data_IF_758319247454
#
_entry.id   IF_758319247454
#
_cell.length_a   1.000
_cell.length_b   1.000
_cell.length_c   1.000
_cell.angle_alpha   90.00
_cell.angle_beta   90.00
_cell.angle_gamma   90.00
#
_symmetry.space_group_name_H-M   'P 1'
#
loop_
_entity.id
_entity.type
_entity.pdbx_description
1 polymer ?
#
# COMPACT_ATOMS: atom_id res chain seq x y z
N UNK A 1 71.13 21.11 -19.22
CA UNK A 1 70.88 19.41 -19.40
C UNK A 1 69.46 18.51 -19.56
N UNK A 2 68.24 18.80 -20.41
CA UNK A 2 66.97 18.40 -20.27
C UNK A 2 66.79 16.83 -20.22
N UNK A 3 67.44 16.52 -19.49
CA UNK A 3 67.60 14.71 -19.56
C UNK A 3 66.90 14.54 -18.22
N UNK A 4 67.63 15.22 -17.20
CA UNK A 4 66.82 14.99 -15.82
C UNK A 4 65.59 15.58 -15.63
N UNK A 5 64.78 15.85 -16.19
CA UNK A 5 63.80 16.61 -16.04
C UNK A 5 62.89 15.96 -16.65
N UNK A 6 62.73 15.12 -17.52
CA UNK A 6 62.17 14.13 -18.54
C UNK A 6 62.12 12.82 -17.77
N UNK A 7 62.98 12.52 -17.05
CA UNK A 7 63.14 10.93 -16.20
C UNK A 7 62.01 11.67 -14.72
N UNK A 8 62.27 13.07 -14.43
CA UNK A 8 61.23 13.26 -12.95
C UNK A 8 59.55 13.12 -13.64
N UNK A 9 59.57 14.01 -14.40
CA UNK A 9 57.92 13.69 -14.83
C UNK A 9 57.74 12.47 -15.75
N UNK A 10 58.41 11.49 -16.12
CA UNK A 10 58.18 10.15 -16.45
C UNK A 10 57.18 9.30 -14.85
N UNK A 11 58.52 9.62 -13.74
CA UNK A 11 58.09 8.85 -12.61
C UNK A 11 56.85 9.24 -11.66
N UNK A 12 56.18 10.98 -12.05
CA UNK A 12 55.16 11.60 -11.74
C UNK A 12 54.26 10.67 -12.47
N UNK A 13 53.94 10.84 -13.78
CA UNK A 13 52.98 10.70 -14.69
C UNK A 13 52.81 9.14 -14.06
N UNK A 14 53.94 7.86 -14.52
CA UNK A 14 53.83 6.69 -14.08
C UNK A 14 52.86 6.68 -12.35
N UNK A 15 53.44 7.36 -11.26
CA UNK A 15 52.32 7.28 -10.07
C UNK A 15 50.86 7.59 -9.59
N UNK A 16 51.05 8.72 -10.60
CA UNK A 16 49.77 9.07 -10.95
C UNK A 16 48.42 7.72 -11.36
N UNK A 17 49.23 7.31 -12.33
CA UNK A 17 48.37 5.97 -13.25
C UNK A 17 48.33 4.84 -12.22
N UNK A 18 49.46 4.69 -11.43
CA UNK A 18 49.29 3.36 -10.69
C UNK A 18 48.27 4.04 -9.67
N UNK A 19 48.16 5.12 -9.11
CA UNK A 19 47.14 5.71 -8.33
C UNK A 19 45.48 5.43 -8.24
N UNK A 20 45.52 5.95 -9.66
CA UNK A 20 44.05 5.92 -10.69
C UNK A 20 43.45 4.36 -10.74
N UNK A 21 44.40 3.24 -11.10
CA UNK A 21 44.17 2.12 -11.16
C UNK A 21 44.10 1.58 -9.80
N UNK A 22 45.22 1.58 -8.73
CA UNK A 22 44.29 1.43 -7.45
C UNK A 22 43.03 1.35 -6.79
N UNK A 23 42.67 3.34 -6.87
CA UNK A 23 41.27 3.79 -6.91
C UNK A 23 40.46 2.99 -7.84
N UNK A 24 40.31 2.54 -8.99
CA UNK A 24 39.53 2.13 -9.64
C UNK A 24 39.30 0.39 -9.31
N UNK A 25 40.39 -0.01 -8.90
CA UNK A 25 40.23 -1.58 -7.77
C UNK A 25 40.05 -1.07 -6.78
N UNK A 26 39.95 -0.27 -6.01
CA UNK A 26 39.07 0.23 -4.48
C UNK A 26 37.83 0.03 -5.01
N UNK A 27 37.47 0.94 -5.90
CA UNK A 27 36.18 1.60 -6.31
C UNK A 27 35.18 -0.11 -7.09
N UNK A 28 35.58 -0.67 -7.63
CA UNK A 28 35.30 -1.98 -8.15
C UNK A 28 34.72 -3.09 -7.02
N UNK A 29 35.98 -3.08 -6.05
CA UNK A 29 35.92 -3.85 -4.39
C UNK A 29 35.31 -3.13 -3.99
N UNK A 30 34.83 -2.07 -3.59
CA UNK A 30 33.94 -1.18 -2.74
C UNK A 30 32.14 -1.54 -4.11
N UNK A 31 32.10 -1.44 -5.02
CA UNK A 31 30.60 -1.71 -5.68
C UNK A 31 30.94 -3.13 -5.65
N UNK A 32 31.79 -4.45 -5.45
CA UNK A 32 31.21 -5.58 -5.26
C UNK A 32 30.91 -5.98 -4.20
N UNK A 33 31.18 -5.29 -2.98
CA UNK A 33 31.08 -5.94 -1.66
C UNK A 33 29.81 -4.95 -1.34
N UNK A 34 29.16 -4.31 -2.46
CA UNK A 34 27.72 -3.61 -1.86
C UNK A 34 27.04 -4.58 -2.91
N UNK A 35 27.45 -4.88 -3.79
CA UNK A 35 26.69 -6.20 -4.64
C UNK A 35 26.43 -7.45 -3.79
N UNK A 36 27.42 -8.03 -2.89
CA UNK A 36 27.65 -8.96 -2.42
C UNK A 36 26.29 -9.08 -1.19
N UNK A 37 26.96 -7.44 -0.14
CA UNK A 37 26.36 -7.10 0.75
C UNK A 37 24.56 -6.59 0.21
N UNK A 38 24.50 -6.50 -1.32
CA UNK A 38 22.57 -6.53 -1.48
C UNK A 38 22.32 -7.89 -1.28
N UNK A 39 22.89 -8.87 -1.39
CA UNK A 39 22.58 -10.36 -1.46
C UNK A 39 22.16 -11.05 0.32
N UNK A 40 23.24 -10.11 1.36
CA UNK A 40 23.47 -10.68 2.04
C UNK A 40 22.33 -9.62 2.96
N UNK A 41 21.97 -8.40 2.84
CA UNK A 41 20.93 -7.58 3.04
C UNK A 41 19.94 -7.92 2.41
N UNK A 42 19.31 -9.40 2.60
CA UNK A 42 17.17 -9.11 2.71
C UNK A 42 17.05 -7.62 3.31
N UNK A 43 16.81 -6.80 2.60
CA UNK A 43 15.97 -5.88 2.68
C UNK A 43 14.75 -7.08 2.61
N UNK A 44 13.97 -7.18 3.57
CA UNK A 44 12.86 -7.67 3.78
C UNK A 44 11.74 -6.63 2.63
N UNK A 45 12.07 -6.69 1.47
CA UNK A 45 11.24 -5.98 0.25
C UNK A 45 9.78 -6.75 0.92
N UNK A 46 9.03 -6.54 2.24
CA UNK A 46 7.88 -6.97 2.74
C UNK A 46 7.11 -6.99 0.98
N UNK A 47 6.51 -8.36 1.21
CA UNK A 47 5.83 -8.80 -0.14
C UNK A 47 4.76 -8.10 -0.02
N UNK A 48 4.43 -7.06 -0.60
CA UNK A 48 3.18 -6.83 -0.59
C UNK A 48 1.94 -7.41 -0.87
N UNK A 49 1.24 -7.24 0.47
CA UNK A 49 0.43 -8.64 0.02
C UNK A 49 -0.40 -8.57 -1.28
N UNK A 50 -0.63 -9.33 -1.95
CA UNK A 50 -1.15 -9.20 -3.52
C UNK A 50 -2.81 -8.75 -3.14
N UNK A 51 -3.20 -7.46 -3.74
CA UNK A 51 -4.82 -7.09 -3.94
C UNK A 51 -5.90 -8.25 -4.33
N UNK A 52 -5.18 -9.48 -4.26
CA UNK A 52 -5.63 -10.73 -5.05
C UNK A 52 -7.04 -10.89 -3.75
N UNK A 53 -8.27 -11.31 -4.45
CA UNK A 53 -9.20 -11.84 -3.31
C UNK A 53 -9.11 -13.21 -3.07
N UNK A 54 -9.10 -14.02 -4.23
CA UNK A 54 -8.67 -15.47 -4.18
C UNK A 54 -8.07 -16.17 -4.70
N UNK A 55 -6.78 -17.11 -4.59
CA UNK A 55 -5.93 -17.37 -5.65
C UNK A 55 -6.58 -18.99 -6.10
N UNK A 56 -7.74 -19.74 -5.41
CA UNK A 56 -8.23 -20.76 -5.60
C UNK A 56 -9.57 -20.51 -5.61
N UNK A 57 -10.27 -21.45 -6.65
CA UNK A 57 -11.63 -21.78 -5.76
C UNK A 57 -11.82 -22.29 -4.71
N UNK A 58 -11.05 -22.66 -3.96
CA UNK A 58 -11.25 -23.72 -2.93
C UNK A 58 -11.02 -22.64 -1.26
N UNK A 59 -10.77 -21.61 -2.04
CA UNK A 59 -10.34 -20.27 -1.22
C UNK A 59 -11.66 -19.20 -0.76
N UNK A 60 -12.64 -19.85 -1.91
CA UNK A 60 -13.89 -19.03 -1.94
C UNK A 60 -14.94 -19.69 -0.31
N UNK A 61 -15.56 -18.89 0.26
CA UNK A 61 -15.58 -19.42 1.35
C UNK A 61 -17.29 -20.25 1.59
N UNK A 62 -17.56 -21.17 2.11
CA UNK A 62 -18.71 -21.85 1.61
C UNK A 62 -20.10 -21.45 2.66
N UNK A 63 -20.01 -20.56 2.70
CA UNK A 63 -21.26 -19.85 3.77
C UNK A 63 -22.07 -19.87 2.97
N UNK A 64 -23.44 -20.21 3.71
CA UNK A 64 -25.20 -20.34 3.42
C UNK A 64 -25.31 -19.08 2.63
N UNK A 65 -24.81 -17.83 3.11
CA UNK A 65 -25.27 -16.53 2.71
C UNK A 65 -25.09 -16.34 1.08
N UNK A 66 -23.75 -16.95 0.91
CA UNK A 66 -23.13 -16.96 -0.59
C UNK A 66 -23.73 -17.76 -1.36
N UNK A 67 -24.56 -18.83 -0.93
CA UNK A 67 -25.34 -19.99 -1.80
C UNK A 67 -26.44 -19.37 -1.48
N UNK A 68 -27.02 -18.62 -0.73
CA UNK A 68 -28.49 -18.15 -0.68
C UNK A 68 -28.42 -16.82 -1.98
N UNK A 69 -27.55 -16.39 -2.71
CA UNK A 69 -27.00 -15.16 -3.07
C UNK A 69 -27.18 -14.07 -2.80
N UNK A 70 -26.79 -14.03 -1.11
CA UNK A 70 -26.67 -12.75 -0.75
C UNK A 70 -25.08 -12.01 -0.52
N UNK A 71 -25.38 -11.13 -0.37
CA UNK A 71 -23.77 -10.10 -0.01
C UNK A 71 -23.20 -10.66 0.80
N UNK A 72 -22.33 -11.11 0.90
CA UNK A 72 -21.26 -11.27 1.72
C UNK A 72 -19.72 -10.79 1.73
N UNK A 73 -19.12 -10.14 3.24
CA UNK A 73 -18.21 -9.77 3.34
C UNK A 73 -17.28 -10.62 3.90
N UNK A 74 -16.02 -11.17 3.74
CA UNK A 74 -14.80 -11.66 3.65
C UNK A 74 -13.69 -10.93 4.13
N UNK A 75 -13.61 -10.61 6.11
CA UNK A 75 -12.74 -9.97 6.54
C UNK A 75 -11.43 -10.46 6.20
N UNK A 76 -11.63 -11.32 5.98
CA UNK A 76 -9.68 -12.38 6.13
C UNK A 76 -9.19 -11.59 5.12
N UNK A 77 -9.79 -12.24 4.12
CA UNK A 77 -9.36 -11.62 2.57
C UNK A 77 -9.62 -10.35 1.33
N UNK A 78 -10.27 -9.62 2.91
CA UNK A 78 -10.53 -8.27 2.58
C UNK A 78 -11.32 -8.18 1.02
N UNK A 79 -12.56 -8.70 0.74
CA UNK A 79 -13.10 -8.95 -0.19
C UNK A 79 -14.81 -9.15 -0.21
N UNK A 80 -15.19 -8.38 -0.72
CA UNK A 80 -16.87 -8.38 -0.96
C UNK A 80 -17.09 -9.52 -1.94
N UNK A 81 -18.10 -10.56 -1.78
CA UNK A 81 -19.01 -11.19 -2.67
C UNK A 81 -20.26 -10.55 -3.27
N UNK A 82 -20.73 -10.45 -4.40
CA UNK A 82 -21.64 -10.26 -4.50
C UNK A 82 -22.26 -10.95 -5.68
N UNK A 83 -23.91 -11.17 -6.05
CA UNK A 83 -24.61 -11.89 -6.57
C UNK A 83 -25.16 -11.00 -8.39
N UNK A 84 -23.77 -11.38 -9.29
CA UNK A 84 -23.72 -11.18 -10.25
C UNK A 84 -24.69 -11.76 -11.14
N UNK A 85 -25.95 -11.92 -11.54
CA UNK A 85 -27.10 -12.35 -12.89
C UNK A 85 -26.90 -13.81 -12.20
N UNK A 86 -27.01 -14.23 -10.87
CA UNK A 86 -27.38 -15.85 -9.88
C UNK A 86 -25.67 -16.27 -9.64
N UNK A 87 -24.73 -15.78 -9.90
CA UNK A 87 -23.10 -15.84 -9.82
C UNK A 87 -22.31 -15.45 -8.52
N UNK A 88 -21.88 -15.77 -7.51
CA UNK A 88 -21.29 -14.80 -6.59
C UNK A 88 -19.82 -15.01 -7.47
N UNK A 89 -19.40 -13.48 -7.51
CA UNK A 89 -18.53 -12.72 -8.08
C UNK A 89 -17.67 -12.07 -6.69
N UNK A 90 -16.64 -12.67 -6.82
CA UNK A 90 -15.35 -11.61 -5.65
C UNK A 90 -14.83 -10.30 -6.55
N UNK A 91 -15.21 -9.70 -5.46
CA UNK A 91 -14.95 -8.01 -5.70
C UNK A 91 -13.68 -7.71 -3.91
N UNK A 92 -12.27 -7.70 -4.83
CA UNK A 92 -11.17 -7.08 -3.58
C UNK A 92 -11.63 -5.77 -2.79
N UNK A 93 -11.70 -5.17 -1.67
CA UNK A 93 -11.83 -4.10 -1.78
C UNK A 93 -11.54 -2.82 -2.16
N UNK A 94 -9.73 -3.14 -2.60
CA UNK A 94 -9.07 -2.09 -2.77
C UNK A 94 -9.85 -1.62 -4.47
N UNK A 95 -10.24 -2.46 -5.24
CA UNK A 95 -11.49 -2.28 -6.47
C UNK A 95 -12.38 -1.48 -6.10
N UNK A 96 -13.03 -1.17 -4.78
CA UNK A 96 -14.47 -0.61 -4.76
C UNK A 96 -13.74 0.84 -3.98
N UNK A 97 -14.52 1.83 -4.96
CA UNK A 97 -14.37 3.29 -4.89
C UNK A 97 -15.05 3.64 -3.19
N UNK A 98 -16.30 3.87 -3.57
CA UNK A 98 -17.51 4.14 -1.98
C UNK A 98 -18.21 3.43 -2.21
N UNK A 99 -19.12 3.34 -0.94
CA UNK A 99 -20.69 2.78 -1.02
C UNK A 99 -21.33 3.47 -0.95
N UNK A 100 -22.72 3.81 -0.80
CA UNK A 100 -23.47 4.39 -0.68
C UNK A 100 -25.03 4.08 -0.29
N UNK A 101 -25.85 4.48 0.61
CA UNK A 101 -27.31 3.42 1.01
C UNK A 101 -28.18 4.96 0.50
N UNK A 102 -29.32 4.11 -0.14
CA UNK A 102 -30.37 5.04 0.11
C UNK A 102 -32.04 4.50 0.00
N UNK A 103 -32.63 4.82 0.70
CA UNK A 103 -33.94 4.80 0.97
C UNK A 103 -35.19 4.97 0.33
N UNK A 104 -36.13 4.79 -0.30
CA UNK A 104 -37.22 5.66 -1.69
C UNK A 104 -38.64 4.76 -1.23
N UNK A 105 -39.40 4.80 -0.46
CA UNK A 105 -40.66 3.80 0.08
C UNK A 105 -40.12 3.13 0.72
N UNK A 106 -40.58 2.06 0.13
CA UNK A 106 -40.92 0.40 0.33
C UNK A 106 -39.78 -0.23 0.30
N UNK A 107 -38.24 0.69 -0.70
CA UNK A 107 -37.13 -0.44 -0.71
C UNK A 107 -35.93 0.57 -0.78
N UNK A 108 -35.33 -0.23 -0.23
CA UNK A 108 -33.41 0.34 0.31
C UNK A 108 -32.71 -0.16 -1.67
N UNK A 109 -31.92 0.69 -1.20
CA UNK A 109 -30.55 0.62 -2.46
C UNK A 109 -29.36 0.61 -1.96
N UNK A 110 -28.84 -0.42 -2.21
CA UNK A 110 -26.51 -0.20 -2.04
C UNK A 110 -26.37 -0.43 -3.47
N UNK A 111 -25.73 1.12 -3.52
CA UNK A 111 -24.78 1.20 -4.65
C UNK A 111 -23.55 1.32 -4.18
N UNK A 112 -22.95 0.52 -4.83
CA UNK A 112 -21.28 -0.12 -5.10
C UNK A 112 -20.15 0.84 -5.87
N UNK A 113 -19.87 1.68 -6.11
CA UNK A 113 -18.78 2.07 -6.97
C UNK A 113 -17.11 1.60 -6.71
N UNK A 114 -17.06 1.32 -8.18
CA UNK A 114 -15.28 0.73 -8.39
C UNK A 114 -14.93 1.84 -8.89
N UNK A 115 -13.31 1.26 -9.21
CA UNK A 115 -12.23 2.38 -9.99
C UNK A 115 -12.06 1.60 -10.87
N UNK A 116 -12.66 2.89 -12.24
CA UNK A 116 -12.16 2.19 -13.33
C UNK A 116 -11.61 3.36 -13.70
N UNK A 117 -11.04 3.76 -15.01
CA UNK A 117 -10.35 4.75 -15.40
C UNK A 117 -11.68 5.87 -15.52
N UNK A 118 -10.80 6.87 -15.51
CA UNK A 118 -11.53 8.37 -15.51
C UNK A 118 -12.68 8.27 -14.07
N UNK A 119 -12.14 7.46 -13.25
CA UNK A 119 -12.91 7.72 -11.78
C UNK A 119 -12.19 8.68 -10.99
N UNK A 120 -12.56 9.90 -11.01
CA UNK A 120 -11.90 10.97 -10.07
C UNK A 120 -10.52 10.19 -9.30
N UNK A 121 -9.25 9.85 -9.12
CA UNK A 121 -8.43 9.96 -8.81
C UNK A 121 -7.02 10.79 -9.81
N UNK A 122 -6.62 11.93 -8.89
CA UNK A 122 -5.50 12.54 -9.60
C UNK A 122 -4.98 12.34 -10.26
N UNK A 123 -4.44 12.57 -11.63
CA UNK A 123 -3.51 12.35 -12.39
C UNK A 123 -2.12 11.18 -11.92
N UNK A 124 -2.01 11.58 -10.70
CA UNK A 124 -0.65 11.19 -9.89
C UNK A 124 -0.59 10.41 -9.12
N UNK A 125 -1.72 9.51 -8.69
CA UNK A 125 -1.69 8.46 -7.89
C UNK A 125 -2.68 7.26 -8.25
N UNK A 126 -2.97 7.41 -9.61
CA UNK A 126 -3.34 6.09 -10.05
C UNK A 126 -3.00 4.54 -10.06
N UNK A 127 -3.87 4.12 -9.17
CA UNK A 127 -3.71 2.18 -9.59
C UNK A 127 -3.49 2.16 -11.33
N UNK A 128 -1.93 1.70 -11.09
CA UNK A 128 -1.24 1.46 -12.47
C UNK A 128 -2.50 0.13 -13.16
N UNK A 129 -3.39 0.63 -13.63
CA UNK A 129 -4.14 -0.96 -14.66
C UNK A 129 -2.99 -1.48 -15.67
N UNK A 130 -2.74 -2.87 -15.43
CA UNK A 130 -1.91 -3.73 -16.68
C UNK A 130 -2.56 -3.74 -18.06
N UNK A 131 -3.55 -3.14 -18.45
CA UNK A 131 -4.29 -2.88 -19.87
C UNK A 131 -5.33 -1.95 -19.57
N UNK A 132 -5.25 -0.63 -20.41
CA UNK A 132 -5.43 0.38 -20.68
C UNK A 132 -6.31 0.23 -21.60
N UNK A 133 -6.89 -0.83 -22.11
CA UNK A 133 -8.51 -1.30 -23.03
C UNK A 133 -8.72 -2.02 -22.66
N UNK A 134 -8.90 -2.59 -21.18
CA UNK A 134 -9.74 -3.09 -20.34
C UNK A 134 -11.38 -2.81 -19.98
N UNK A 135 -12.50 -3.50 -20.34
CA UNK A 135 -13.72 -3.12 -19.86
C UNK A 135 -13.34 -2.94 -18.44
N UNK A 136 -13.87 -2.00 -17.65
CA UNK A 136 -14.23 -1.60 -16.78
C UNK A 136 -15.48 -1.63 -16.11
N UNK A 137 -16.10 -2.40 -14.82
CA UNK A 137 -17.23 -2.06 -14.28
C UNK A 137 -17.51 -0.75 -13.20
N UNK A 138 -18.65 0.05 -13.63
CA UNK A 138 -18.35 1.38 -13.05
C UNK A 138 -18.84 1.31 -11.64
N UNK A 139 -19.98 1.03 -11.54
CA UNK A 139 -20.81 0.68 -10.40
C UNK A 139 -22.29 -0.94 -10.41
N UNK A 140 -22.20 -1.06 -9.35
CA UNK A 140 -23.37 -2.01 -9.29
C UNK A 140 -24.40 -1.46 -8.25
N UNK A 141 -25.88 -1.76 -8.71
CA UNK A 141 -26.66 -1.32 -7.54
C UNK A 141 -27.80 -2.08 -7.33
N UNK A 142 -28.04 -2.82 -6.07
CA UNK A 142 -29.00 -3.64 -5.45
C UNK A 142 -30.50 -3.18 -4.78
N UNK A 143 -31.29 -3.72 -4.93
CA UNK A 143 -32.71 -3.26 -4.74
C UNK A 143 -33.19 -4.08 -3.53
N UNK A 144 -33.54 -3.83 -2.35
CA UNK A 144 -34.21 -5.08 -1.75
C UNK A 144 -35.77 -4.45 -0.66
N UNK A 145 -36.80 -5.09 -0.78
CA UNK A 145 -37.37 -4.48 -0.20
C UNK A 145 -37.21 -4.60 1.52
N UNK A 146 -36.94 -3.23 1.69
CA UNK A 146 -37.38 -2.44 3.19
C UNK A 146 -38.62 -2.62 4.82
N UNK A 147 -39.87 -3.63 4.00
CA UNK A 147 -40.67 -3.39 4.38
C UNK A 147 -40.50 -5.39 5.61
N UNK A 148 -41.33 -5.40 6.19
CA UNK A 148 -41.41 -6.52 7.02
C UNK A 148 -42.29 -6.95 7.30
N UNK A 149 -42.84 -8.41 6.79
CA UNK A 149 -43.50 -8.88 6.52
C UNK A 149 -44.53 -9.30 7.85
N UNK A 150 -45.71 -9.47 8.13
CA UNK A 150 -45.89 -9.97 9.77
C UNK A 150 -45.19 -11.75 9.97
N UNK A 151 -44.59 -11.61 10.54
CA UNK A 151 -44.18 -13.23 11.16
C UNK A 151 -42.93 -13.49 10.96
N UNK A 152 -42.28 -12.33 10.26
CA UNK A 152 -40.65 -12.36 9.32
C UNK A 152 -40.15 -11.89 10.63
N UNK A 153 -38.84 -12.22 10.45
CA UNK A 153 -37.80 -11.86 11.88
C UNK A 153 -37.28 -10.62 11.59
N UNK A 154 -36.59 -10.31 10.25
CA UNK A 154 -35.95 -8.90 9.44
C UNK A 154 -36.27 -8.92 8.24
N UNK A 155 -36.55 -7.63 7.64
CA UNK A 155 -36.87 -7.35 6.36
C UNK A 155 -35.63 -7.46 5.44
N UNK A 156 -36.06 -7.96 4.36
CA UNK A 156 -35.03 -8.59 3.35
C UNK A 156 -33.81 -6.99 2.93
N UNK A 157 -33.80 -6.19 3.10
CA UNK A 157 -32.81 -5.41 3.30
C UNK A 157 -31.80 -5.19 4.85
N UNK A 158 -32.31 -5.96 5.46
CA UNK A 158 -31.28 -6.53 6.24
C UNK A 158 -30.29 -6.83 5.84
N UNK A 159 -29.53 -7.40 5.10
CA UNK A 159 -28.15 -8.02 4.15
C UNK A 159 -27.66 -6.67 3.82
N UNK A 160 -28.66 -6.17 2.81
CA UNK A 160 -27.99 -4.66 2.59
C UNK A 160 -27.57 -3.48 3.03
N UNK A 161 -28.17 -3.32 4.73
CA UNK A 161 -27.74 -2.46 5.77
C UNK A 161 -26.85 -3.51 6.62
N UNK A 162 -26.55 -4.65 6.54
CA UNK A 162 -25.03 -5.34 7.10
C UNK A 162 -24.14 -5.51 6.24
N UNK A 163 -24.15 -5.31 4.76
CA UNK A 163 -23.38 -5.32 3.65
C UNK A 163 -22.67 -3.60 4.17
N UNK A 164 -23.51 -2.82 4.10
CA UNK A 164 -22.88 -1.58 4.27
C UNK A 164 -21.48 -1.24 5.37
N UNK A 165 -22.54 -1.58 6.31
CA UNK A 165 -21.61 -1.63 7.90
C UNK A 165 -20.24 -1.95 7.52
N UNK A 166 -20.65 -3.73 7.28
CA UNK A 166 -19.21 -4.44 6.90
C UNK A 166 -18.31 -4.09 5.77
N UNK A 167 -18.89 -3.38 4.77
CA UNK A 167 -17.94 -2.62 3.93
C UNK A 167 -17.13 -1.17 4.53
N UNK A 168 -18.02 -0.98 5.02
CA UNK A 168 -17.05 0.83 4.94
C UNK A 168 -15.92 0.51 6.52
N UNK A 169 -16.22 -0.57 6.92
CA UNK A 169 -15.47 -1.11 8.18
C UNK A 169 -13.76 -1.57 7.64
N UNK A 170 -14.31 -2.70 6.55
CA UNK A 170 -13.04 -3.00 5.62
C UNK A 170 -12.15 -2.28 5.32
N UNK A 171 -12.99 -0.88 4.50
CA UNK A 171 -12.54 -0.44 3.62
C UNK A 171 -11.51 0.63 4.39
N UNK A 172 -12.25 1.50 6.11
CA UNK A 172 -11.38 2.08 6.81
C UNK A 172 -10.61 1.08 7.12
N UNK A 173 -10.42 0.55 7.47
CA UNK A 173 -9.30 -0.53 8.23
C UNK A 173 -7.91 -0.81 6.68
N UNK A 174 -8.50 -0.90 5.34
CA UNK A 174 -7.19 -1.04 4.23
C UNK A 174 -6.63 0.63 4.19
N UNK A 175 -7.93 1.59 4.29
CA UNK A 175 -7.10 2.37 3.80
C UNK A 175 -5.83 2.97 4.90
N UNK A 176 -6.49 2.79 6.07
CA UNK A 176 -5.24 3.06 7.27
C UNK A 176 -4.35 2.18 7.55
N UNK A 177 -3.99 1.36 6.80
CA UNK A 177 -3.42 -0.05 6.49
C UNK A 177 -2.55 0.60 5.29
N UNK A 178 -2.86 0.92 4.03
CA UNK A 178 -2.06 1.46 3.02
C UNK A 178 -1.07 3.19 3.27
N UNK A 179 -2.06 3.76 4.64
CA UNK A 179 -1.48 5.09 4.57
C UNK A 179 0.21 5.02 5.74
N UNK A 180 -0.59 3.95 5.92
CA UNK A 180 0.62 3.63 7.05
C UNK A 180 1.82 2.96 6.53
N UNK A 181 1.37 2.24 5.79
CA UNK A 181 2.89 1.38 4.89
C UNK A 181 3.45 2.22 3.55
N UNK A 182 2.47 3.57 3.28
CA UNK A 182 3.29 4.66 2.50
C UNK A 182 3.68 5.59 3.14
N UNK A 183 3.34 5.90 4.67
CA UNK A 183 4.24 6.61 5.71
C UNK A 183 5.52 6.64 5.53
N UNK A 184 5.83 5.16 6.07
CA UNK A 184 6.77 3.79 6.42
C UNK A 184 7.65 3.49 5.36
N UNK A 185 7.18 4.00 3.48
CA UNK A 185 8.05 4.04 2.89
C UNK A 185 8.73 5.30 2.50
N UNK A 186 8.15 6.61 2.80
CA UNK A 186 8.62 7.58 2.24
C UNK A 186 9.73 8.31 3.94
N UNK A 187 9.85 7.18 4.79
CA UNK A 187 10.71 7.08 5.77
C UNK A 187 11.98 7.06 5.49
N UNK A 188 12.84 8.01 5.47
CA UNK A 188 14.38 7.88 5.19
C UNK A 188 14.85 7.25 6.32
N UNK A 189 15.57 6.10 6.62
CA UNK A 189 15.95 5.45 7.37
C UNK A 189 17.28 5.97 7.43
N UNK A 190 17.66 6.62 8.66
CA UNK A 190 19.26 7.00 8.92
C UNK A 190 19.56 6.48 10.00
N UNK A 191 21.34 6.81 9.67
CA UNK A 191 22.11 5.73 10.50
C UNK A 191 22.37 5.99 12.09
N UNK A 192 22.34 4.97 12.78
CA UNK A 192 22.17 4.86 14.69
C UNK A 192 23.51 6.00 14.77
N UNK A 193 22.79 7.06 15.54
CA UNK A 193 23.27 8.21 15.85
C UNK A 193 24.57 7.51 17.27
N UNK A 194 25.67 8.01 17.20
CA UNK A 194 26.54 7.54 18.04
C UNK A 194 26.46 8.70 19.07
N UNK A 195 26.01 8.58 20.07
CA UNK A 195 26.04 9.65 21.14
C UNK A 195 27.76 9.69 21.85
N UNK A 196 28.20 11.38 21.52
CA UNK A 196 29.45 11.23 22.61
C UNK A 196 29.45 11.79 23.62
N UNK A 197 29.64 11.31 24.51
CA UNK A 197 29.48 11.55 26.35
C UNK A 197 30.39 12.06 26.52
N UNK A 198 31.42 13.68 25.73
CA UNK A 198 32.00 14.65 26.53
C UNK A 198 31.71 15.82 26.39
N UNK A 199 32.30 16.18 27.73
CA UNK A 199 32.12 17.70 28.41
C UNK A 199 31.54 18.77 27.17
N UNK A 200 32.42 18.54 26.01
CA UNK A 200 32.47 19.38 25.23
C UNK A 200 31.34 19.81 24.06
N UNK A 201 30.46 18.67 24.50
CA UNK A 201 28.91 18.55 23.62
C UNK A 201 28.01 19.73 23.47
N UNK A 202 27.78 20.47 22.34
CA UNK A 202 26.84 21.39 22.47
C UNK A 202 25.15 21.32 23.06
N UNK A 203 25.24 21.76 24.17
CA UNK A 203 23.55 22.09 25.04
C UNK A 203 22.77 22.97 25.08
N UNK A 204 22.06 23.00 24.62
CA UNK A 204 20.74 24.08 24.35
C UNK A 204 19.33 24.15 25.57
N UNK A 205 19.18 24.69 26.52
CA UNK A 205 17.91 24.45 27.14
C UNK A 205 16.82 25.31 26.56
N UNK A 206 15.16 24.99 26.36
CA UNK A 206 13.96 25.39 26.00
C UNK A 206 14.13 25.67 24.38
N UNK A 207 14.44 24.03 24.16
CA UNK A 207 14.45 23.56 22.58
C UNK A 207 12.68 23.67 22.48
N UNK A 208 12.31 23.42 21.30
CA UNK A 208 10.72 22.73 21.10
C UNK A 208 11.21 22.18 19.52
N UNK A 209 10.32 20.90 19.13
CA UNK A 209 10.41 20.29 18.65
C UNK A 209 9.27 20.25 17.47
N UNK A 210 9.58 20.66 16.29
CA UNK A 210 8.42 20.62 15.06
C UNK A 210 8.28 20.27 13.84
N UNK A 211 7.68 19.36 13.09
CA UNK A 211 6.54 18.85 13.57
C UNK A 211 6.91 18.18 14.94
N UNK A 212 5.91 18.31 16.30
CA UNK A 212 5.44 17.62 17.62
C UNK A 212 5.37 16.08 16.79
N UNK A 213 5.98 15.32 18.21
CA UNK A 213 6.16 13.85 17.39
C UNK A 213 4.77 13.06 18.10
N UNK A 214 4.27 13.81 19.05
CA UNK A 214 3.03 13.25 19.69
C UNK A 214 2.18 14.42 19.67
N UNK A 215 1.10 14.22 19.53
CA UNK A 215 -0.14 15.28 19.96
C UNK A 215 -0.24 16.20 20.53
N UNK A 216 0.74 15.98 22.23
CA UNK A 216 1.17 16.83 23.01
C UNK A 216 2.19 17.60 23.04
N UNK A 217 2.40 18.78 23.58
CA UNK A 217 4.07 19.49 23.58
C UNK A 217 5.26 18.90 24.72
N UNK A 218 5.92 18.12 23.86
CA UNK A 218 7.10 17.81 24.63
C UNK A 218 7.63 18.90 25.19
N UNK A 219 7.73 18.80 26.21
CA UNK A 219 8.46 19.57 27.49
C UNK A 219 9.43 19.06 27.96
#
# INVERSE_FOLDING_TARGET
SPILLAQTEQSQEDKRKEHQRELAAKLNEEARERLRNKKLGKTDTKVKRSNVSYKSPKDLPKDPEIRNLQIFVDKKFETVILPVFGHPVAFHISTIKNISQSIEGDYMYLRINLFHPGSTLSRNEGVTYPQPDATFLKELTYRSLNTKEPGEISAPSSNLNMAFRLIKEVQSRFKAREAEEKEKADLVHQDTLIISQNRGNPKLKDLYIRPNIVQRRMT
#
